data_IF_183230247111
#
_entry.id   IF_183230247111
#
_cell.length_a   1.000
_cell.length_b   1.000
_cell.length_c   1.000
_cell.angle_alpha   90.00
_cell.angle_beta   90.00
_cell.angle_gamma   90.00
#
_symmetry.space_group_name_H-M   'P 1'
#
loop_
_entity.id
_entity.type
_entity.pdbx_description
1 polymer ?
#
# COMPACT_ATOMS: atom_id res chain seq x y z
N UNK A 1 7.16 10.42 49.50
CA UNK A 1 8.19 9.49 48.89
C UNK A 1 7.49 8.23 47.43
N UNK A 2 6.46 7.77 47.88
CA UNK A 2 5.62 6.98 47.46
C UNK A 2 5.24 6.94 45.94
N UNK A 3 4.48 8.11 46.02
CA UNK A 3 3.88 9.02 44.88
C UNK A 3 4.85 9.27 43.75
N UNK A 4 6.29 9.35 43.58
CA UNK A 4 7.37 9.45 42.83
C UNK A 4 7.58 8.20 41.89
N UNK A 5 7.14 6.51 42.92
CA UNK A 5 7.79 5.21 42.27
C UNK A 5 6.48 5.27 41.87
N UNK A 6 4.84 5.31 41.78
CA UNK A 6 3.97 5.16 41.07
C UNK A 6 4.12 6.09 39.76
N UNK A 7 4.38 7.12 39.72
CA UNK A 7 4.25 7.97 38.50
C UNK A 7 5.40 7.35 37.53
N UNK A 8 6.72 7.05 38.17
CA UNK A 8 7.42 6.33 37.06
C UNK A 8 7.15 5.24 36.85
N UNK A 9 6.63 4.37 37.51
CA UNK A 9 5.98 2.84 36.90
C UNK A 9 4.96 2.76 35.82
N UNK A 10 4.02 3.84 36.28
CA UNK A 10 3.22 4.58 35.11
C UNK A 10 3.46 5.00 33.89
N UNK A 11 4.67 5.81 33.88
CA UNK A 11 5.19 6.18 32.76
C UNK A 11 6.26 5.08 31.88
N UNK A 12 6.87 4.55 32.93
CA UNK A 12 7.67 2.74 32.03
C UNK A 12 6.80 1.97 31.74
N UNK A 13 5.45 2.14 31.80
CA UNK A 13 4.38 1.28 31.53
C UNK A 13 3.76 1.68 30.19
N UNK A 14 3.89 2.79 29.85
CA UNK A 14 3.25 3.85 28.91
C UNK A 14 4.60 3.77 27.54
N UNK A 15 5.39 3.70 28.27
CA UNK A 15 6.61 3.80 27.15
C UNK A 15 6.71 2.33 26.54
N UNK A 16 6.16 1.06 27.48
CA UNK A 16 6.62 -0.12 26.79
C UNK A 16 5.10 -0.74 25.98
N UNK A 17 3.67 0.13 26.32
CA UNK A 17 2.43 -0.54 25.75
C UNK A 17 2.70 0.51 24.43
N UNK A 18 3.45 1.82 24.43
CA UNK A 18 3.41 2.67 22.85
C UNK A 18 4.32 2.03 21.89
N UNK A 19 5.68 1.27 22.29
CA UNK A 19 6.49 1.26 21.83
C UNK A 19 6.00 -0.34 21.00
N UNK A 20 5.32 -1.31 21.50
CA UNK A 20 4.34 -2.61 20.90
C UNK A 20 3.21 -2.10 20.09
N UNK A 21 2.45 -1.00 20.58
CA UNK A 21 1.82 -0.78 19.30
C UNK A 21 2.16 -0.01 18.03
N UNK A 22 3.40 0.79 18.02
CA UNK A 22 4.35 1.23 17.09
C UNK A 22 4.60 -0.11 16.03
N UNK A 23 5.21 -1.04 16.91
CA UNK A 23 5.54 -2.26 15.51
C UNK A 23 4.59 -3.11 15.40
N UNK A 24 3.47 -3.50 15.89
CA UNK A 24 2.71 -4.08 15.55
C UNK A 24 1.75 -3.10 14.34
N UNK A 25 1.67 -1.74 14.57
CA UNK A 25 1.36 -1.56 13.41
C UNK A 25 1.91 -1.49 12.02
N UNK A 26 3.38 -1.17 12.15
CA UNK A 26 4.25 -1.69 11.14
C UNK A 26 3.95 -2.96 10.24
N UNK A 27 4.03 -4.13 11.18
CA UNK A 27 3.50 -5.71 10.87
C UNK A 27 2.39 -5.37 9.73
N UNK A 28 1.03 -4.67 10.25
CA UNK A 28 0.12 -4.77 9.45
C UNK A 28 0.08 -4.18 8.37
N UNK A 29 0.87 -3.35 8.06
CA UNK A 29 1.31 -2.66 7.05
C UNK A 29 1.85 -3.29 5.82
N UNK A 30 2.75 -4.01 6.50
CA UNK A 30 3.64 -4.99 5.47
C UNK A 30 2.56 -5.73 4.44
N UNK A 31 1.96 -6.31 5.93
CA UNK A 31 0.66 -7.56 5.16
C UNK A 31 -0.33 -6.83 4.38
N UNK A 32 -0.54 -5.54 4.46
CA UNK A 32 -1.37 -4.83 3.77
C UNK A 32 -0.95 -4.44 2.45
N UNK A 33 0.27 -4.03 2.23
CA UNK A 33 0.86 -3.93 1.01
C UNK A 33 1.43 -4.97 0.20
N UNK A 34 1.94 -6.19 0.91
CA UNK A 34 1.95 -7.47 0.35
C UNK A 34 0.20 -8.15 -0.48
N UNK A 35 -0.56 -7.77 0.38
CA UNK A 35 -1.92 -8.19 -0.36
C UNK A 35 -2.38 -7.30 -1.65
N UNK A 36 -1.75 -5.81 -1.16
CA UNK A 36 -2.46 -4.96 -2.42
C UNK A 36 -1.45 -5.18 -3.40
N UNK A 37 0.10 -5.60 -3.38
CA UNK A 37 1.25 -5.92 -4.65
C UNK A 37 0.00 -7.37 -5.37
N UNK A 38 -0.51 -8.84 -4.39
CA UNK A 38 -0.89 -9.53 -5.21
C UNK A 38 -2.21 -9.21 -5.76
N UNK A 39 -2.97 -8.33 -5.24
CA UNK A 39 -4.00 -8.19 -6.02
C UNK A 39 -3.78 -7.64 -7.62
N UNK A 40 -2.88 -6.06 -7.31
CA UNK A 40 -2.44 -5.62 -8.47
C UNK A 40 -2.31 -6.17 -9.84
N UNK A 41 -1.01 -7.19 -9.32
CA UNK A 41 -0.70 -8.36 -10.75
C UNK A 41 -1.53 -9.10 -10.82
N UNK A 42 -2.57 -9.80 -9.69
CA UNK A 42 -3.27 -9.95 -10.90
C UNK A 42 -4.00 -9.51 -11.43
N UNK A 43 -5.05 -8.65 -10.98
CA UNK A 43 -5.61 -7.64 -11.90
C UNK A 43 -4.68 -7.43 -13.26
N UNK A 44 -3.62 -6.75 -13.31
CA UNK A 44 -2.63 -6.61 -14.30
C UNK A 44 -2.25 -7.57 -14.83
N UNK A 45 -2.27 -8.75 -14.79
CA UNK A 45 -2.13 -10.48 -15.51
C UNK A 45 -3.51 -10.50 -16.34
N UNK A 46 -4.70 -10.82 -15.72
CA UNK A 46 -5.95 -10.55 -15.86
C UNK A 46 -6.17 -9.57 -17.17
N UNK A 47 -5.80 -8.22 -17.09
CA UNK A 47 -6.11 -7.32 -17.99
C UNK A 47 -5.01 -7.44 -19.06
N UNK A 48 -4.23 -8.22 -19.03
CA UNK A 48 -3.18 -8.32 -20.24
C UNK A 48 -3.48 -9.40 -20.90
N UNK A 49 -3.84 -10.61 -20.63
CA UNK A 49 -4.18 -11.86 -20.94
C UNK A 49 -5.82 -11.30 -21.88
N UNK A 50 -6.83 -10.19 -21.53
CA UNK A 50 -7.40 -9.72 -22.17
C UNK A 50 -7.52 -9.09 -23.53
N UNK A 51 -6.23 -8.12 -23.17
CA UNK A 51 -6.32 -7.22 -24.37
C UNK A 51 -5.59 -8.62 -25.64
N UNK A 52 -4.55 -9.43 -24.97
CA UNK A 52 -3.92 -10.60 -26.16
C UNK A 52 -5.26 -11.62 -26.93
N UNK A 53 -6.06 -11.65 -25.65
CA UNK A 53 -7.19 -12.59 -26.81
C UNK A 53 -8.04 -11.57 -27.54
N UNK A 54 -8.00 -10.25 -27.70
CA UNK A 54 -8.25 -9.35 -28.57
C UNK A 54 -7.59 -8.97 -29.88
N UNK A 55 -6.15 -9.95 -29.58
CA UNK A 55 -5.43 -9.20 -31.26
C UNK A 55 -4.26 -8.06 -30.74
N UNK A 56 -4.57 -7.88 -29.20
CA UNK A 56 -3.96 -6.42 -29.41
C UNK A 56 -3.09 -6.49 -28.27
N UNK A 57 -2.32 -5.43 -28.00
CA UNK A 57 -1.46 -5.30 -26.30
C UNK A 57 -1.82 -4.34 -25.06
N UNK A 58 -1.55 -4.75 -24.12
CA UNK A 58 -1.78 -3.31 -23.36
C UNK A 58 -0.96 -2.22 -23.54
N UNK A 59 -1.52 -1.36 -23.56
CA UNK A 59 -1.17 0.12 -24.06
C UNK A 59 -1.58 0.89 -22.82
N UNK A 60 -0.85 2.07 -22.16
CA UNK A 60 -0.77 3.13 -21.42
C UNK A 60 -0.42 4.85 -21.62
N UNK A 61 -1.43 5.45 -22.18
CA UNK A 61 -0.75 6.62 -22.87
C UNK A 61 -0.70 7.57 -21.45
N UNK A 62 0.74 7.89 -21.81
CA UNK A 62 0.38 9.20 -20.24
C UNK A 62 0.13 10.99 -21.31
N UNK A 63 -0.74 11.63 -20.31
CA UNK A 63 -0.67 12.96 -20.91
C UNK A 63 0.59 13.46 -20.86
N UNK A 64 0.50 14.29 -21.55
CA UNK A 64 1.75 15.46 -21.88
C UNK A 64 1.60 16.35 -20.72
N UNK A 65 2.65 16.36 -20.01
CA UNK A 65 2.91 17.56 -19.12
C UNK A 65 2.65 18.56 -18.99
N UNK A 66 2.56 19.13 -20.35
CA UNK A 66 2.52 20.83 -20.35
C UNK A 66 0.86 21.08 -20.20
N UNK A 67 -0.03 19.95 -20.83
CA UNK A 67 -1.43 20.40 -21.14
C UNK A 67 -1.82 19.71 -20.13
N UNK A 68 -2.00 18.82 -19.38
CA UNK A 68 -2.78 18.13 -18.16
C UNK A 68 -3.45 17.27 -19.17
N UNK A 69 -4.20 15.88 -18.30
CA UNK A 69 -4.93 15.22 -19.05
C UNK A 69 -5.44 13.65 -18.16
N UNK A 70 -5.88 12.79 -18.69
CA UNK A 70 -5.88 11.66 -18.11
C UNK A 70 -5.10 10.49 -18.73
N UNK A 71 -5.04 9.89 -17.61
CA UNK A 71 -4.12 8.52 -17.92
C UNK A 71 -5.21 7.79 -18.93
N UNK A 72 -4.96 6.87 -19.94
CA UNK A 72 -5.72 6.14 -20.64
C UNK A 72 -5.14 4.42 -20.53
N UNK A 73 -5.73 3.62 -20.30
CA UNK A 73 -5.19 2.35 -20.38
C UNK A 73 -6.32 1.81 -21.30
N UNK A 74 -5.72 1.10 -22.29
CA UNK A 74 -6.65 0.43 -23.28
C UNK A 74 -6.04 -0.74 -24.21
N UNK A 75 -6.34 -1.73 -24.67
CA UNK A 75 -5.88 -2.87 -25.46
C UNK A 75 -5.75 -1.76 -27.17
N UNK A 76 -4.10 -1.97 -27.59
CA UNK A 76 -3.64 -1.42 -28.99
C UNK A 76 -3.49 -2.87 -29.61
N UNK A 77 -4.11 -2.87 -31.08
CA UNK A 77 -4.36 -3.90 -31.79
C UNK A 77 -3.40 -3.14 -32.97
#
# INVERSE_FOLDING_TARGET
MQNNLASAIERGRERISDSLTVRQDGFWWIIAIAIAVVIALGLFTAWFIYCRSQGGWPAVDMPAWERGGTWKMYCRS
#
